data_IF_781244361175
#
_entry.id   IF_781244361175
#
_cell.length_a   1.000
_cell.length_b   1.000
_cell.length_c   1.000
_cell.angle_alpha   90.00
_cell.angle_beta   90.00
_cell.angle_gamma   90.00
#
_symmetry.space_group_name_H-M   'P 1'
#
loop_
_entity.id
_entity.type
_entity.pdbx_description
1 polymer ?
#
# COMPACT_ATOMS: atom_id res chain seq x y z
N UNK A 1 15.30 0.74 5.85
CA UNK A 1 14.61 0.08 4.58
C UNK A 1 12.55 0.29 4.90
N UNK A 2 12.04 0.76 4.62
CA UNK A 2 10.82 1.34 4.56
C UNK A 2 9.91 0.90 4.27
N UNK A 3 10.00 0.16 3.07
CA UNK A 3 9.30 0.04 1.44
C UNK A 3 8.58 -1.35 1.70
N UNK A 4 7.64 -1.86 1.24
CA UNK A 4 6.99 -3.36 1.23
C UNK A 4 7.88 -3.84 0.36
N UNK A 5 8.40 -5.15 0.67
CA UNK A 5 9.47 -5.87 -0.40
C UNK A 5 8.59 -5.77 -1.77
N UNK A 6 7.54 -6.15 -1.65
CA UNK A 6 6.50 -6.41 -2.73
C UNK A 6 6.20 -4.90 -4.05
N UNK A 7 6.48 -3.36 -3.44
CA UNK A 7 6.71 -2.69 -3.94
C UNK A 7 7.78 -2.10 -4.35
N UNK A 8 8.82 -2.75 -3.59
CA UNK A 8 9.73 -2.33 -4.38
C UNK A 8 10.01 -3.45 -5.65
N UNK A 9 9.69 -4.56 -5.38
CA UNK A 9 10.13 -5.56 -6.55
C UNK A 9 8.72 -5.08 -8.06
N UNK A 10 7.77 -4.47 -7.74
CA UNK A 10 6.85 -3.83 -9.15
C UNK A 10 7.34 -2.34 -9.63
N UNK A 11 8.22 -1.79 -8.53
CA UNK A 11 8.70 -0.56 -8.67
C UNK A 11 10.14 -0.55 -9.40
N UNK A 12 11.18 -1.50 -9.34
CA UNK A 12 11.94 -1.75 -9.67
C UNK A 12 12.32 -2.55 -10.16
N UNK A 13 11.52 -3.70 -10.57
CA UNK A 13 12.03 -5.34 -11.36
C UNK A 13 11.13 -5.98 -11.59
N UNK A 14 9.83 -5.53 -11.78
CA UNK A 14 8.81 -6.22 -12.09
C UNK A 14 8.92 -6.66 -13.71
N UNK A 15 9.86 -6.31 -14.63
CA UNK A 15 10.17 -6.14 -15.97
C UNK A 15 11.12 -7.13 -16.26
N UNK A 16 11.68 -7.29 -15.26
CA UNK A 16 13.17 -8.44 -15.17
C UNK A 16 12.82 -9.52 -15.30
N UNK A 17 13.44 -10.57 -15.48
CA UNK A 17 13.56 -11.74 -15.57
C UNK A 17 13.57 -12.40 -13.87
N UNK A 18 12.74 -13.34 -13.50
CA UNK A 18 12.50 -14.07 -12.11
C UNK A 18 14.08 -14.85 -12.34
N UNK A 19 14.94 -14.72 -10.87
CA UNK A 19 14.52 -14.40 -9.68
C UNK A 19 14.60 -13.23 -9.75
N UNK A 20 14.20 -12.37 -8.50
CA UNK A 20 14.89 -11.02 -8.49
C UNK A 20 15.75 -10.87 -7.88
N UNK A 21 17.36 -9.84 -9.21
CA UNK A 21 18.58 -9.99 -8.26
C UNK A 21 18.90 -9.00 -7.34
N UNK A 22 19.33 -9.42 -6.32
CA UNK A 22 19.32 -8.30 -4.93
C UNK A 22 21.09 -8.44 -4.87
N UNK A 23 22.26 -7.31 -4.84
CA UNK A 23 23.11 -7.27 -4.31
C UNK A 23 23.44 -6.65 -3.14
N UNK A 24 23.98 -7.24 -2.16
CA UNK A 24 24.12 -7.24 -0.72
C UNK A 24 25.38 -6.68 -0.63
N UNK A 25 25.04 -5.58 0.56
CA UNK A 25 26.76 -4.58 0.82
C UNK A 25 26.65 -4.53 2.28
N UNK A 26 27.68 -4.89 2.31
CA UNK A 26 28.56 -4.56 4.06
C UNK A 26 29.38 -3.10 4.23
N UNK A 27 29.93 -2.44 3.40
CA UNK A 27 30.33 -1.35 3.46
C UNK A 27 30.22 0.07 3.00
N UNK A 28 30.25 1.02 2.91
CA UNK A 28 29.74 2.26 2.26
C UNK A 28 28.46 2.25 2.18
N UNK A 29 27.75 2.55 3.49
CA UNK A 29 25.89 2.82 3.66
C UNK A 29 26.10 3.89 2.98
N UNK A 30 24.76 3.99 1.99
CA UNK A 30 24.49 4.98 1.47
C UNK A 30 23.60 6.19 2.58
N UNK A 31 23.79 6.85 3.30
CA UNK A 31 23.36 7.56 4.53
C UNK A 31 22.17 8.67 3.75
N UNK A 32 22.50 9.40 2.58
CA UNK A 32 21.52 9.85 1.95
C UNK A 32 20.26 9.29 1.43
N UNK A 33 20.68 8.27 1.17
CA UNK A 33 19.34 7.55 0.34
C UNK A 33 18.44 6.46 1.01
N UNK A 34 19.13 5.64 2.34
CA UNK A 34 18.75 4.71 2.73
C UNK A 34 18.47 5.23 3.92
N UNK A 35 17.91 4.76 5.35
CA UNK A 35 17.36 4.81 6.59
C UNK A 35 18.03 3.73 7.19
N UNK A 36 19.04 3.83 8.14
CA UNK A 36 19.38 3.13 9.05
C UNK A 36 18.57 2.25 9.43
N UNK A 37 18.30 1.06 10.00
CA UNK A 37 17.45 -0.33 10.77
C UNK A 37 18.50 -1.11 11.70
N UNK A 38 18.10 -0.44 12.71
CA UNK A 38 19.53 -1.02 13.54
C UNK A 38 18.55 -2.39 14.69
N UNK A 39 17.28 -2.36 14.47
CA UNK A 39 17.05 -2.83 15.31
C UNK A 39 15.48 -3.97 15.43
N UNK A 40 14.97 -4.80 15.39
CA UNK A 40 13.34 -4.96 14.70
C UNK A 40 12.50 -4.24 15.41
N UNK A 41 12.85 -3.34 16.59
CA UNK A 41 11.73 -2.58 17.12
C UNK A 41 11.48 -0.70 16.31
N UNK A 42 13.02 -0.94 15.59
CA UNK A 42 12.37 0.36 14.68
C UNK A 42 11.22 -0.33 13.13
N UNK A 43 11.79 -1.17 13.25
CA UNK A 43 10.53 -2.07 11.53
C UNK A 43 9.04 -2.01 12.72
N UNK A 44 8.81 -2.46 13.74
CA UNK A 44 7.89 -2.15 14.47
C UNK A 44 7.23 -0.90 15.13
N UNK A 45 8.39 -0.21 14.89
CA UNK A 45 7.72 0.96 15.58
C UNK A 45 7.41 1.90 14.02
N UNK A 46 7.95 1.72 13.26
CA UNK A 46 7.30 2.18 11.54
C UNK A 46 6.06 1.43 11.41
N UNK A 47 5.70 0.22 10.71
CA UNK A 47 4.72 -0.84 10.86
C UNK A 47 3.87 -0.37 11.57
N UNK A 48 3.52 0.13 13.00
CA UNK A 48 2.85 0.83 13.84
C UNK A 48 2.16 1.90 13.39
N UNK A 49 3.21 2.71 13.49
CA UNK A 49 3.29 4.12 12.83
C UNK A 49 2.34 4.27 11.13
N UNK A 50 2.44 3.05 10.70
CA UNK A 50 1.14 3.32 8.88
C UNK A 50 0.33 3.12 9.52
N UNK A 51 -0.03 2.13 10.60
CA UNK A 51 -1.15 1.40 10.75
C UNK A 51 -2.16 2.49 11.60
N UNK A 52 -1.18 3.22 12.31
CA UNK A 52 -2.13 4.57 12.86
C UNK A 52 -2.68 5.26 11.97
N UNK A 53 -1.76 6.13 10.85
CA UNK A 53 -1.68 6.95 9.86
C UNK A 53 -2.77 6.41 8.88
N UNK A 54 -3.44 5.81 8.97
CA UNK A 54 -3.97 4.81 7.99
C UNK A 54 -4.96 4.74 8.68
N UNK A 55 -5.11 4.30 10.10
CA UNK A 55 -6.78 4.11 11.08
C UNK A 55 -6.81 5.95 11.48
N UNK A 56 -6.10 7.12 11.09
CA UNK A 56 -6.71 8.40 11.44
C UNK A 56 -7.20 8.96 9.80
N UNK A 57 -6.82 8.31 8.41
CA UNK A 57 -8.15 8.18 7.99
C UNK A 57 -9.08 8.01 7.27
N UNK A 58 -9.18 6.38 8.36
CA UNK A 58 -10.36 6.10 8.02
C UNK A 58 -11.38 6.09 9.03
N UNK A 59 -10.95 6.46 9.98
CA UNK A 59 -11.91 6.36 11.39
C UNK A 59 -11.36 7.27 12.69
N UNK A 60 -10.47 7.99 12.07
CA UNK A 60 -9.70 9.28 12.93
C UNK A 60 -9.21 8.87 14.14
N UNK A 61 -8.38 8.18 13.39
CA UNK A 61 -7.59 7.02 15.08
C UNK A 61 -8.78 6.37 16.05
N UNK A 62 -9.58 6.43 15.95
CA UNK A 62 -10.67 6.31 17.08
C UNK A 62 -10.46 4.21 17.01
N UNK A 63 -10.46 3.57 16.22
CA UNK A 63 -10.53 2.12 16.30
C UNK A 63 -9.01 1.70 16.83
N UNK A 64 -7.61 2.11 16.29
CA UNK A 64 -6.87 1.83 16.97
C UNK A 64 -6.19 2.27 18.49
N UNK A 65 -7.05 3.16 18.62
CA UNK A 65 -6.69 3.85 20.16
C UNK A 65 -7.40 3.18 20.60
N UNK A 66 -8.94 2.80 20.65
CA UNK A 66 -9.69 1.78 21.55
C UNK A 66 -8.40 0.24 21.49
N UNK A 67 -8.03 -0.37 20.87
CA UNK A 67 -7.31 -1.63 20.66
C UNK A 67 -6.22 -1.51 22.17
N UNK A 68 -6.05 -2.69 22.62
CA UNK A 68 -4.89 -2.45 23.67
C UNK A 68 -3.79 -2.84 23.21
N UNK A 69 -3.02 -2.76 24.22
CA UNK A 69 -0.94 -2.98 23.47
C UNK A 69 -1.14 -4.33 23.35
N UNK A 70 -1.99 -5.29 23.87
CA UNK A 70 -1.74 -6.80 23.33
C UNK A 70 -2.34 -6.77 22.26
N UNK A 71 -3.42 -6.24 21.72
CA UNK A 71 -4.22 -6.54 20.57
C UNK A 71 -2.64 -5.81 19.18
N UNK A 72 -1.72 -4.35 19.68
CA UNK A 72 -0.98 -4.12 18.72
C UNK A 72 -0.07 -5.06 18.44
N UNK A 73 0.67 -6.07 19.63
CA UNK A 73 1.62 -7.03 19.71
C UNK A 73 1.19 -7.85 18.39
N UNK A 74 -0.15 -8.11 18.77
CA UNK A 74 -0.49 -9.47 18.18
C UNK A 74 -0.69 -9.01 16.91
N UNK A 75 -1.09 -7.77 16.51
CA UNK A 75 -0.80 -7.52 14.87
C UNK A 75 0.61 -7.00 14.27
N UNK A 76 1.78 -7.02 14.94
CA UNK A 76 3.02 -6.73 14.27
C UNK A 76 3.54 -8.25 14.53
N UNK A 77 3.40 -9.23 15.53
CA UNK A 77 4.07 -10.90 15.83
C UNK A 77 3.25 -11.64 14.71
N UNK A 78 1.54 -10.92 14.30
CA UNK A 78 1.37 -11.59 13.38
C UNK A 78 1.95 -11.47 11.26
N UNK A 79 2.27 -10.29 11.41
CA UNK A 79 3.33 -9.91 10.37
C UNK A 79 4.53 -10.82 10.72
N UNK A 80 5.49 -10.52 11.71
CA UNK A 80 7.14 -10.80 11.89
C UNK A 80 6.70 -12.47 11.42
N UNK A 81 5.86 -13.32 12.26
CA UNK A 81 6.14 -14.89 12.10
C UNK A 81 4.95 -15.59 10.78
N UNK A 82 4.84 -14.29 10.04
CA UNK A 82 3.86 -15.27 8.58
C UNK A 82 2.36 -15.87 9.06
N UNK A 83 2.02 -15.61 10.36
CA UNK A 83 0.48 -15.75 10.90
C UNK A 83 -0.27 -15.19 10.15
N UNK A 84 -1.13 -15.81 9.63
CA UNK A 84 -2.01 -14.88 8.85
C UNK A 84 -3.52 -14.52 9.49
N UNK A 85 -3.75 -15.90 10.56
CA UNK A 85 -5.39 -15.64 10.60
C UNK A 85 -5.04 -14.48 12.41
N UNK A 86 -3.57 -14.58 12.81
CA UNK A 86 -3.16 -13.91 14.35
C UNK A 86 -3.10 -12.41 14.05
N UNK A 87 -2.69 -12.22 12.76
CA UNK A 87 -2.60 -10.85 12.44
C UNK A 87 -3.85 -10.38 11.80
N UNK A 88 -5.29 -11.54 10.88
CA UNK A 88 -6.51 -10.83 10.48
C UNK A 88 -7.59 -10.95 11.52
N UNK A 89 -7.20 -11.13 12.67
CA UNK A 89 -8.03 -11.73 14.41
C UNK A 89 -7.79 -9.86 14.59
N UNK A 90 -6.83 -9.28 13.96
CA UNK A 90 -7.05 -7.89 14.79
C UNK A 90 -7.16 -6.68 14.07
N UNK A 91 -6.54 -7.03 12.61
CA UNK A 91 -6.68 -6.64 11.63
C UNK A 91 -8.51 -5.79 10.85
N UNK A 92 -9.13 -7.18 11.39
CA UNK A 92 -10.58 -7.33 10.80
C UNK A 92 -11.29 -5.67 11.01
N UNK A 93 -10.92 -5.69 12.46
CA UNK A 93 -12.12 -4.18 13.31
C UNK A 93 -11.43 -3.06 12.28
N UNK A 94 -9.40 -2.80 12.52
CA UNK A 94 -9.60 -1.84 11.22
C UNK A 94 -10.21 -1.68 9.74
N UNK A 95 -10.81 -3.03 9.57
CA UNK A 95 -11.58 -3.18 8.51
C UNK A 95 -13.26 -2.50 8.37
N UNK A 96 -13.20 -2.68 9.56
CA UNK A 96 -14.74 -2.99 9.86
C UNK A 96 -15.39 -1.10 9.72
N UNK A 97 -16.28 -0.51 8.90
CA UNK A 97 -16.76 0.88 9.22
C UNK A 97 -17.84 0.61 9.46
N UNK A 98 -18.82 1.94 10.06
CA UNK A 98 -20.58 1.96 10.73
C UNK A 98 -21.55 1.41 9.23
N UNK A 99 -22.28 0.81 9.11
CA UNK A 99 -23.18 0.14 7.59
C UNK A 99 -24.02 1.40 7.14
N UNK A 100 -23.64 2.65 8.27
CA UNK A 100 -24.77 4.04 7.86
C UNK A 100 -23.77 5.11 6.63
N UNK A 101 -22.34 5.28 7.18
CA UNK A 101 -21.69 5.63 6.26
C UNK A 101 -20.81 4.67 4.79
N UNK A 102 -21.19 3.83 4.85
CA UNK A 102 -21.45 3.35 3.96
C UNK A 102 -19.84 3.06 3.21
N UNK A 103 -18.76 3.38 3.97
CA UNK A 103 -17.47 3.06 3.36
C UNK A 103 -16.60 3.98 4.75
N UNK A 104 -15.41 3.89 4.44
CA UNK A 104 -14.50 4.56 5.44
C UNK A 104 -14.67 5.80 4.75
N UNK A 105 -13.92 7.06 6.17
CA UNK A 105 -13.46 8.43 5.91
C UNK A 105 -13.31 8.63 4.60
N UNK A 106 -11.82 7.88 4.35
CA UNK A 106 -10.88 8.02 3.61
C UNK A 106 -10.13 6.86 3.30
N UNK A 107 -9.33 6.85 1.77
CA UNK A 107 -9.22 5.44 1.53
C UNK A 107 -7.78 6.07 1.79
N UNK A 108 -6.93 5.06 3.01
CA UNK A 108 -5.40 5.40 2.78
C UNK A 108 -4.21 4.93 1.92
N UNK A 109 -3.78 5.68 0.94
CA UNK A 109 -3.35 5.00 -0.40
C UNK A 109 -1.88 5.83 -0.43
N UNK A 110 -1.11 5.38 -1.46
CA UNK A 110 0.29 6.30 -2.16
C UNK A 110 0.62 5.23 -3.38
N UNK A 111 0.34 6.23 -4.16
CA UNK A 111 1.21 6.28 -5.77
C UNK A 111 2.72 6.49 -5.42
N UNK A 112 2.95 5.38 -6.00
CA UNK A 112 4.49 5.11 -6.52
C UNK A 112 4.85 5.50 -7.83
N UNK A 113 5.94 6.51 -8.35
CA UNK A 113 6.16 6.83 -9.16
C UNK A 113 7.95 6.82 -9.55
N UNK A 114 8.76 5.68 -10.57
CA UNK A 114 9.94 5.37 -10.71
C UNK A 114 10.82 7.00 -10.99
N UNK A 115 9.69 7.66 -12.02
CA UNK A 115 10.42 9.32 -12.43
C UNK A 115 10.34 10.13 -11.59
N UNK A 116 9.41 10.46 -10.48
CA UNK A 116 9.55 11.27 -9.90
C UNK A 116 10.54 11.90 -8.62
N UNK A 117 10.75 13.26 -8.37
CA UNK A 117 11.29 13.58 -7.56
C UNK A 117 10.79 13.54 -6.03
N UNK A 118 9.39 13.44 -6.15
CA UNK A 118 8.37 12.85 -5.28
C UNK A 118 8.53 11.59 -4.52
N UNK A 119 8.12 11.12 -3.00
CA UNK A 119 8.74 9.61 -2.85
C UNK A 119 7.23 9.34 -3.43
N UNK A 120 6.06 9.58 -2.78
CA UNK A 120 4.95 9.12 -3.75
C UNK A 120 3.90 9.91 -3.74
N UNK A 121 2.32 10.01 -3.84
CA UNK A 121 1.05 10.94 -4.12
C UNK A 121 0.82 10.28 -3.53
N UNK A 122 -0.06 11.14 -2.11
CA UNK A 122 -0.90 10.57 -0.98
C UNK A 122 -1.64 11.83 -0.82
N UNK A 123 -3.07 11.78 -0.84
CA UNK A 123 -4.07 12.60 -0.66
C UNK A 123 -5.52 12.40 -0.22
N UNK A 124 -6.49 13.19 0.41
CA UNK A 124 -7.84 12.54 1.40
C UNK A 124 -8.79 12.85 -0.11
N UNK A 125 -8.65 11.16 -0.25
CA UNK A 125 -9.70 10.62 -1.55
C UNK A 125 -10.99 9.97 -0.49
N UNK A 126 -12.27 10.00 -1.34
CA UNK A 126 -13.49 9.33 0.17
C UNK A 126 -13.69 8.15 -1.29
N UNK A 127 -14.03 7.00 -0.32
CA UNK A 127 -14.49 5.40 -0.85
C UNK A 127 -15.82 6.06 -1.69
N UNK A 128 -16.59 6.55 -1.07
CA UNK A 128 -17.68 6.95 -1.71
C UNK A 128 -18.21 8.30 -2.28
N UNK A 129 -19.04 8.74 -3.53
CA UNK A 129 -19.24 10.03 -4.21
C UNK A 129 -20.50 10.85 -2.85
N UNK A 130 -20.89 12.33 -3.36
CA UNK A 130 -21.78 12.45 -2.58
C UNK A 130 -23.09 11.74 -2.91
N UNK A 131 -23.12 11.68 -3.43
CA UNK A 131 -24.60 10.83 -4.55
C UNK A 131 -24.47 9.23 -3.94
N UNK A 132 -24.03 8.92 -3.23
CA UNK A 132 -23.71 7.53 -2.20
C UNK A 132 -23.68 6.36 -3.18
N UNK A 133 -22.49 6.87 -4.58
CA UNK A 133 -22.28 5.68 -5.44
C UNK A 133 -20.57 5.03 -5.25
N UNK A 134 -20.18 4.09 -5.06
CA UNK A 134 -18.73 3.82 -4.67
C UNK A 134 -18.00 4.09 -5.79
N UNK A 135 -16.99 4.94 -5.23
CA UNK A 135 -15.57 5.34 -6.29
C UNK A 135 -14.44 4.09 -6.56
N UNK A 136 -14.57 4.42 -7.84
CA UNK A 136 -13.51 3.13 -8.36
C UNK A 136 -12.00 3.58 -8.25
N UNK A 137 -11.21 2.82 -8.56
CA UNK A 137 -9.45 3.05 -8.84
C UNK A 137 -9.53 4.10 -10.05
N UNK A 138 -10.36 3.92 -10.56
CA UNK A 138 -9.81 4.68 -12.01
C UNK A 138 -10.38 6.24 -12.12
N UNK A 139 -11.34 6.55 -10.59
CA UNK A 139 -12.04 7.60 -10.64
C UNK A 139 -10.73 8.44 -9.81
N UNK A 140 -10.03 7.72 -8.69
CA UNK A 140 -9.20 8.03 -7.79
C UNK A 140 -7.88 8.45 -8.82
N UNK A 141 -7.84 7.55 -10.07
CA UNK A 141 -6.71 7.62 -10.77
C UNK A 141 -6.80 9.23 -11.92
N UNK A 142 -8.39 9.37 -12.41
CA UNK A 142 -8.90 10.74 -12.60
C UNK A 142 -8.10 11.82 -12.06
N UNK A 143 -8.69 11.71 -10.73
CA UNK A 143 -8.59 12.94 -9.77
C UNK A 143 -6.80 13.26 -9.58
N UNK A 144 -6.36 12.26 -9.31
CA UNK A 144 -4.91 12.24 -8.66
C UNK A 144 -3.70 12.46 -10.04
N UNK A 145 -4.11 11.37 -10.89
CA UNK A 145 -2.98 11.37 -11.73
C UNK A 145 -3.59 11.10 -12.76
N UNK A 146 -3.87 11.97 -13.73
CA UNK A 146 -4.94 11.97 -14.96
C UNK A 146 -4.04 11.01 -16.37
N UNK A 147 -2.47 11.33 -15.69
CA UNK A 147 -1.78 10.90 -16.60
C UNK A 147 -1.66 9.22 -17.14
N UNK A 148 -2.24 8.89 -15.98
CA UNK A 148 -1.98 6.73 -15.69
C UNK A 148 -3.10 6.13 -16.44
N UNK A 149 -3.92 7.72 -16.80
CA UNK A 149 -5.12 6.97 -17.73
C UNK A 149 -4.94 6.98 -19.01
N UNK A 150 -4.53 5.97 -20.06
CA UNK A 150 -4.72 5.76 -21.51
C UNK A 150 -6.14 6.60 -22.44
N UNK A 151 -5.86 7.78 -23.06
CA UNK A 151 -7.40 7.62 -23.73
C UNK A 151 -7.34 7.15 -25.15
N UNK A 152 -8.57 6.19 -25.09
CA UNK A 152 -8.34 5.26 -26.36
C UNK A 152 -8.33 6.27 -27.14
N UNK A 153 -7.53 6.67 -28.39
CA UNK A 153 -7.48 7.51 -29.62
C UNK A 153 -6.08 8.03 -29.91
N UNK A 154 -5.30 7.98 -29.10
CA UNK A 154 -3.82 9.27 -29.98
C UNK A 154 -3.04 7.66 -30.39
N UNK A 155 -2.10 8.09 -31.79
CA UNK A 155 -1.89 7.04 -32.48
C UNK A 155 -0.49 7.10 -32.17
N UNK A 156 0.82 8.00 -31.58
CA UNK A 156 1.49 8.32 -31.45
C UNK A 156 2.59 8.67 -29.98
N UNK A 157 2.02 7.49 -29.32
CA UNK A 157 3.73 6.76 -28.63
C UNK A 157 3.31 5.33 -28.15
N UNK A 158 4.30 4.43 -28.86
CA UNK A 158 4.55 3.21 -28.60
C UNK A 158 5.32 3.40 -27.58
N UNK A 159 6.16 4.46 -26.94
CA UNK A 159 6.78 4.51 -26.02
C UNK A 159 6.02 4.96 -24.90
N UNK A 160 4.88 5.58 -24.66
CA UNK A 160 4.13 6.43 -23.81
C UNK A 160 3.35 4.92 -23.13
N UNK A 161 3.32 3.87 -22.88
CA UNK A 161 2.56 2.77 -22.16
C UNK A 161 2.77 3.28 -20.72
N UNK A 162 1.76 2.96 -19.82
CA UNK A 162 1.98 4.08 -18.85
C UNK A 162 2.62 3.35 -17.65
N UNK A 163 3.41 3.36 -17.98
CA UNK A 163 4.66 2.97 -16.89
C UNK A 163 4.72 3.02 -15.64
N UNK A 164 4.30 1.75 -14.97
CA UNK A 164 4.28 1.01 -13.50
C UNK A 164 3.49 2.13 -12.47
N UNK A 165 2.14 2.42 -12.43
CA UNK A 165 1.43 2.95 -11.28
C UNK A 165 1.17 1.82 -10.37
N UNK A 166 1.73 1.56 -9.36
CA UNK A 166 1.52 0.93 -8.21
C UNK A 166 0.68 1.47 -7.17
N UNK A 167 -0.58 1.50 -7.13
CA UNK A 167 -1.09 2.03 -5.42
C UNK A 167 -1.19 0.79 -4.66
N UNK A 168 -0.64 0.59 -3.44
CA UNK A 168 -1.45 0.01 -2.81
C UNK A 168 -1.67 0.49 -1.27
N UNK A 169 -3.05 0.35 -1.30
CA UNK A 169 -3.71 1.00 -0.35
C UNK A 169 -3.33 -0.18 1.28
N UNK A 170 -3.05 0.94 2.13
CA UNK A 170 -1.82 0.23 3.42
C UNK A 170 -2.23 -0.46 3.83
N UNK A 171 -4.26 -1.56 3.91
CA UNK A 171 -4.52 -2.19 4.89
C UNK A 171 -5.87 -3.28 4.15
N UNK A 172 -5.64 -3.02 2.58
CA UNK A 172 -6.24 -4.04 1.56
C UNK A 172 -5.88 -4.58 0.92
N UNK A 173 -5.36 -6.01 1.59
CA UNK A 173 -5.09 -7.19 1.01
C UNK A 173 -5.67 -8.27 0.86
N UNK A 174 -7.08 -7.99 0.65
CA UNK A 174 -8.00 -8.95 0.50
C UNK A 174 -8.63 -8.89 -1.07
N UNK A 175 -9.28 -7.51 -0.92
CA UNK A 175 -10.20 -6.61 -1.98
C UNK A 175 -10.10 -6.54 -3.14
N UNK A 176 -8.25 -5.79 -3.34
CA UNK A 176 -8.26 -5.57 -4.69
C UNK A 176 -7.32 -6.73 -5.49
N UNK A 177 -6.97 -7.77 -4.76
CA UNK A 177 -6.55 -9.26 -5.55
C UNK A 177 -7.21 -9.49 -6.23
N UNK A 178 -9.06 -9.45 -6.24
CA UNK A 178 -10.02 -9.97 -6.57
C UNK A 178 -10.48 -9.55 -8.29
N UNK A 179 -9.72 -8.14 -8.26
CA UNK A 179 -10.71 -7.01 -9.27
C UNK A 179 -9.44 -6.64 -9.88
N UNK A 180 -8.24 -6.66 -9.62
CA UNK A 180 -7.04 -6.34 -10.77
C UNK A 180 -6.50 -7.47 -10.67
N UNK A 181 -6.12 -8.19 -12.27
CA UNK A 181 -5.42 -9.66 -12.53
C UNK A 181 -4.09 -9.64 -12.20
N UNK A 182 -3.59 -9.06 -10.33
CA UNK A 182 -2.26 -9.06 -10.21
C UNK A 182 -2.05 -10.38 -9.83
N UNK A 183 -1.40 -11.13 -11.04
CA UNK A 183 -1.18 -12.63 -10.31
C UNK A 183 -0.56 -12.83 -9.57
N UNK A 184 -1.03 -13.45 -8.31
CA UNK A 184 -0.66 -14.14 -6.87
C UNK A 184 0.57 -15.03 -7.42
N UNK A 185 1.40 -14.37 -7.17
CA UNK A 185 2.87 -15.65 -7.55
C UNK A 185 2.94 -16.51 -6.65
N UNK A 186 1.57 -16.80 -5.61
CA UNK A 186 1.99 -18.20 -4.61
C UNK A 186 1.30 -19.32 -5.25
N UNK A 187 1.14 -19.27 -5.94
CA UNK A 187 1.05 -20.94 -6.14
C UNK A 187 1.61 -21.43 -7.60
N UNK A 188 3.04 -21.84 -7.39
CA UNK A 188 3.55 -22.64 -8.44
C UNK A 188 4.22 -23.94 -7.20
N UNK A 189 3.23 -25.10 -7.23
CA UNK A 189 4.15 -26.40 -6.75
C UNK A 189 4.94 -26.99 -8.36
#
# INVERSE_FOLDING_TARGET
MHYPIGVLFDLHASNTALPWNITVHFKNFPERDLLHCPSNSVIEAHFMSCIKEADALKHKSQVINDMQKKDHKQLWMGLQNDKFDQFWAMNRKLMEYPTEEGGFRYIPFRIYQTMSDRPFIQKLFRPVSPEGHTLTLGDLLKELFPAAICVEGDPHDENNSPRYYLMKTCLQFRHLSQEVGIRDVRKRH
#
